data_IF_392368135953
#
_entry.id   IF_392368135953
#
_cell.length_a   1.000
_cell.length_b   1.000
_cell.length_c   1.000
_cell.angle_alpha   90.00
_cell.angle_beta   90.00
_cell.angle_gamma   90.00
#
_symmetry.space_group_name_H-M   'P 1'
#
loop_
_entity.id
_entity.type
_entity.pdbx_description
1 polymer ?
#
# COMPACT_ATOMS: atom_id res chain seq x y z
N UNK A 1 -53.34 -11.54 -29.80
CA UNK A 1 -53.26 -10.26 -28.72
C UNK A 1 -51.51 -10.56 -28.25
N UNK A 2 -50.90 -9.50 -29.10
CA UNK A 2 -51.25 -7.93 -28.82
C UNK A 2 -50.29 -7.42 -27.52
N UNK A 3 -49.56 -6.82 -27.52
CA UNK A 3 -49.43 -5.61 -26.66
C UNK A 3 -49.23 -5.53 -25.59
N UNK A 4 -48.23 -5.11 -24.93
CA UNK A 4 -47.80 -3.85 -24.24
C UNK A 4 -48.23 -3.70 -22.63
N UNK A 5 -47.56 -3.02 -21.63
CA UNK A 5 -47.00 -2.14 -21.88
C UNK A 5 -46.44 -1.64 -19.97
N UNK A 6 -45.13 -1.08 -19.82
CA UNK A 6 -44.38 -0.15 -18.96
C UNK A 6 -45.09 -0.10 -17.21
N UNK A 7 -44.21 -0.23 -16.50
CA UNK A 7 -43.46 0.81 -16.27
C UNK A 7 -43.12 0.13 -14.17
N UNK A 8 -41.70 0.41 -14.30
CA UNK A 8 -41.45 0.00 -12.39
C UNK A 8 -40.00 0.85 -12.68
N UNK A 9 -39.17 1.42 -13.01
CA UNK A 9 -37.64 2.36 -12.97
C UNK A 9 -38.90 3.48 -11.88
N UNK A 10 -38.31 3.38 -11.11
CA UNK A 10 -37.63 4.69 -10.17
C UNK A 10 -37.51 4.69 -8.74
N UNK A 11 -36.36 4.31 -8.55
CA UNK A 11 -35.66 5.52 -6.96
C UNK A 11 -34.31 5.28 -6.76
N UNK A 12 -33.61 5.45 -7.89
CA UNK A 12 -32.02 5.94 -7.94
C UNK A 12 -32.01 7.42 -7.20
N UNK A 13 -31.91 7.46 -6.58
CA UNK A 13 -31.29 8.65 -5.68
C UNK A 13 -30.56 9.95 -5.71
N UNK A 14 -30.90 10.97 -6.47
CA UNK A 14 -30.23 11.76 -7.05
C UNK A 14 -29.03 11.94 -6.41
N UNK A 15 -28.07 11.93 -6.74
CA UNK A 15 -26.51 12.50 -6.57
C UNK A 15 -26.03 13.61 -7.43
N UNK A 16 -26.71 15.11 -6.68
CA UNK A 16 -25.99 16.01 -7.36
C UNK A 16 -25.13 16.09 -7.70
N UNK A 17 -24.79 16.41 -9.06
CA UNK A 17 -23.56 16.57 -9.63
C UNK A 17 -23.03 18.37 -9.62
N UNK A 18 -22.21 18.09 -8.57
CA UNK A 18 -21.47 19.39 -8.22
C UNK A 18 -20.49 19.13 -8.60
N UNK A 19 -20.43 20.23 -10.01
CA UNK A 19 -19.20 20.59 -10.58
C UNK A 19 -18.77 22.00 -10.39
N UNK A 20 -18.18 22.00 -9.25
CA UNK A 20 -17.68 23.29 -8.46
C UNK A 20 -15.65 22.68 -8.56
N UNK A 21 -16.16 23.04 -10.25
CA UNK A 21 -14.25 23.38 -10.60
C UNK A 21 -13.81 24.43 -10.06
N UNK A 22 -13.69 24.46 -9.30
CA UNK A 22 -13.02 25.93 -8.20
C UNK A 22 -11.60 25.22 -7.97
N UNK A 23 -10.66 25.68 -8.56
CA UNK A 23 -8.83 24.76 -9.22
C UNK A 23 -8.02 24.53 -7.30
N UNK A 24 -7.72 23.43 -7.59
CA UNK A 24 -6.60 23.38 -7.15
C UNK A 24 -5.31 23.91 -7.24
N UNK A 25 -5.69 25.31 -7.55
CA UNK A 25 -4.41 26.55 -7.58
C UNK A 25 -4.61 27.51 -6.65
N UNK A 26 -3.52 27.58 -5.83
CA UNK A 26 -2.85 28.84 -4.89
C UNK A 26 -3.85 28.93 -3.70
N UNK A 27 -3.31 27.77 -3.03
CA UNK A 27 -2.60 27.85 -1.26
C UNK A 27 -1.46 27.50 -1.31
N UNK A 28 -0.37 27.97 -2.14
CA UNK A 28 1.05 27.88 -1.83
C UNK A 28 1.34 28.89 -0.43
N UNK A 29 0.49 28.55 0.81
CA UNK A 29 0.96 28.60 1.96
C UNK A 29 2.42 28.02 2.19
N UNK A 30 3.53 28.95 2.12
CA UNK A 30 4.55 28.48 2.38
C UNK A 30 4.49 28.08 4.01
N UNK A 31 4.31 26.88 4.22
CA UNK A 31 4.41 26.24 5.29
C UNK A 31 5.85 26.34 6.34
N UNK A 32 5.69 27.32 6.46
CA UNK A 32 7.05 27.85 7.79
C UNK A 32 7.75 26.93 8.39
N UNK A 33 7.70 26.06 8.58
CA UNK A 33 8.25 24.65 9.10
C UNK A 33 9.17 25.30 10.11
N UNK A 34 8.57 25.09 11.75
CA UNK A 34 9.56 26.21 12.90
C UNK A 34 11.10 25.13 12.89
N UNK A 35 12.18 26.28 13.23
CA UNK A 35 13.39 25.37 13.12
C UNK A 35 13.38 24.22 14.23
N UNK A 36 12.85 24.30 15.49
CA UNK A 36 12.35 23.51 16.36
C UNK A 36 11.49 21.83 15.46
N UNK A 37 10.94 22.15 14.71
CA UNK A 37 10.00 20.83 13.63
C UNK A 37 11.10 20.39 13.28
N UNK A 38 12.24 21.39 12.26
CA UNK A 38 12.96 20.97 11.39
C UNK A 38 14.39 20.11 12.33
N UNK A 39 14.77 20.83 13.56
CA UNK A 39 15.61 20.09 14.22
C UNK A 39 14.81 18.11 14.95
N UNK A 40 13.56 18.23 14.48
CA UNK A 40 13.22 16.99 15.00
C UNK A 40 12.84 16.29 13.83
N UNK A 41 12.88 16.31 12.93
CA UNK A 41 13.67 15.57 11.88
C UNK A 41 14.46 14.83 11.37
N UNK A 42 15.87 15.60 12.10
CA UNK A 42 16.70 14.99 12.04
C UNK A 42 17.35 14.25 12.73
N UNK A 43 16.85 14.03 14.09
CA UNK A 43 16.93 13.65 14.96
C UNK A 43 16.72 12.25 15.05
N UNK A 44 17.61 10.66 15.62
CA UNK A 44 17.31 9.76 16.02
C UNK A 44 17.20 9.62 17.30
N UNK A 45 16.30 8.63 17.53
CA UNK A 45 15.98 8.80 19.40
C UNK A 45 16.28 7.11 19.61
N UNK A 46 17.03 7.15 20.29
CA UNK A 46 17.48 5.60 20.98
C UNK A 46 16.91 5.08 22.38
N UNK A 47 16.32 4.27 22.70
CA UNK A 47 15.92 3.91 23.88
C UNK A 47 16.55 2.88 24.22
N UNK A 48 17.74 2.62 25.33
CA UNK A 48 17.98 0.94 25.52
C UNK A 48 16.79 0.75 26.28
N UNK A 49 16.80 -0.99 26.10
CA UNK A 49 16.27 -2.24 26.51
C UNK A 49 17.37 -3.19 27.25
N UNK A 50 16.35 -3.92 27.74
CA UNK A 50 16.93 -5.11 28.66
C UNK A 50 17.39 -6.18 27.46
N UNK A 51 18.49 -6.66 27.69
CA UNK A 51 18.54 -8.27 27.57
C UNK A 51 19.45 -7.81 25.75
N UNK A 52 20.45 -6.17 25.73
CA UNK A 52 20.83 -6.00 23.98
C UNK A 52 19.61 -5.86 23.53
N UNK A 53 18.74 -4.89 23.88
CA UNK A 53 17.66 -4.99 22.61
C UNK A 53 17.64 -3.36 22.90
N UNK A 54 17.21 -2.64 21.58
CA UNK A 54 17.36 -1.36 22.02
C UNK A 54 16.05 -0.94 20.50
N UNK A 55 15.44 0.39 20.75
CA UNK A 55 14.40 0.92 19.65
C UNK A 55 14.78 1.90 19.63
N UNK A 56 15.31 2.02 18.03
CA UNK A 56 15.78 3.58 17.18
C UNK A 56 14.42 4.28 17.16
N UNK A 57 14.08 5.44 16.78
CA UNK A 57 12.95 6.10 16.25
C UNK A 57 13.29 7.07 15.55
N UNK A 58 12.78 7.36 14.50
CA UNK A 58 12.79 8.91 13.84
C UNK A 58 11.20 9.48 13.26
N UNK A 59 11.30 10.69 13.10
CA UNK A 59 9.93 11.57 12.75
C UNK A 59 9.56 10.66 12.02
N UNK A 60 8.41 10.16 11.00
CA UNK A 60 8.20 10.10 10.62
C UNK A 60 7.48 10.99 8.59
N UNK A 61 8.17 11.14 7.88
CA UNK A 61 7.92 12.24 6.81
C UNK A 61 6.42 12.05 6.24
N UNK A 62 5.83 11.19 6.52
CA UNK A 62 4.03 11.09 6.23
C UNK A 62 3.46 12.04 6.93
N UNK A 63 3.83 12.50 8.55
CA UNK A 63 2.87 13.56 8.88
C UNK A 63 3.03 14.96 8.26
N UNK A 64 3.91 15.21 6.96
CA UNK A 64 3.82 16.56 6.14
C UNK A 64 2.78 16.21 4.98
N UNK A 65 2.80 15.42 4.72
CA UNK A 65 1.66 15.00 3.27
C UNK A 65 -0.15 15.55 4.16
N UNK A 66 -0.30 15.98 4.93
CA UNK A 66 -1.29 16.30 4.99
C UNK A 66 -1.56 17.64 6.33
N UNK A 67 -1.90 18.85 6.38
CA UNK A 67 -1.53 19.52 7.54
C UNK A 67 -3.05 19.19 8.72
N UNK A 68 -2.48 19.08 10.10
CA UNK A 68 -3.01 18.28 10.86
C UNK A 68 -2.34 16.96 11.82
N UNK A 69 -2.02 16.36 10.57
CA UNK A 69 -1.46 14.88 10.84
C UNK A 69 -0.75 14.86 12.20
N UNK A 70 -1.27 13.21 12.77
CA UNK A 70 -0.65 13.47 13.72
C UNK A 70 0.78 12.90 14.30
N UNK A 71 1.49 13.04 15.36
CA UNK A 71 2.98 12.71 15.33
C UNK A 71 2.83 11.33 15.10
N UNK A 72 3.61 10.66 14.27
CA UNK A 72 3.97 9.40 13.62
C UNK A 72 5.60 8.92 13.72
N UNK A 73 6.08 8.51 14.59
CA UNK A 73 7.32 8.17 14.72
C UNK A 73 7.33 6.31 14.09
N UNK A 74 8.51 6.12 13.15
CA UNK A 74 8.82 5.01 12.58
C UNK A 74 9.93 4.49 13.97
N UNK A 75 9.33 3.40 13.76
CA UNK A 75 10.21 2.59 15.51
C UNK A 75 10.89 1.30 15.03
N UNK A 76 11.85 1.03 14.93
CA UNK A 76 12.70 -0.12 14.53
C UNK A 76 13.64 -1.01 15.80
N UNK A 77 12.81 -2.38 15.93
CA UNK A 77 13.72 -2.62 16.87
C UNK A 77 15.01 -3.51 16.74
N UNK A 78 16.36 -3.06 17.28
CA UNK A 78 17.32 -3.35 17.31
C UNK A 78 17.75 -4.73 17.97
N UNK A 79 18.25 -5.80 17.90
CA UNK A 79 18.88 -6.34 17.97
C UNK A 79 20.02 -6.70 18.49
N UNK A 80 20.91 -7.24 19.34
CA UNK A 80 22.28 -7.27 19.81
C UNK A 80 23.39 -8.01 18.72
N UNK A 81 22.30 -8.94 18.23
CA UNK A 81 23.20 -9.93 17.15
C UNK A 81 22.81 -9.19 15.87
N UNK A 82 22.86 -8.19 15.89
CA UNK A 82 22.68 -7.26 14.51
C UNK A 82 21.21 -8.10 13.21
N UNK A 83 20.27 -9.13 14.19
CA UNK A 83 19.23 -9.21 13.09
C UNK A 83 17.99 -8.61 13.01
N UNK A 84 17.14 -8.40 12.03
CA UNK A 84 16.55 -7.23 11.76
C UNK A 84 14.97 -7.98 13.33
N UNK A 85 14.64 -6.46 14.09
CA UNK A 85 13.83 -7.02 15.14
C UNK A 85 12.47 -6.37 14.27
N UNK A 86 12.57 -5.79 13.22
CA UNK A 86 11.38 -5.31 12.21
C UNK A 86 11.05 -3.83 12.58
N UNK A 87 10.33 -3.04 11.59
CA UNK A 87 9.63 -1.18 12.18
C UNK A 87 8.41 -1.87 12.36
N UNK A 88 7.91 -0.43 13.16
CA UNK A 88 6.43 -0.44 12.95
C UNK A 88 6.29 1.05 13.26
N UNK A 89 5.17 1.39 13.58
CA UNK A 89 4.53 3.17 13.60
C UNK A 89 4.11 3.32 14.81
N UNK A 90 4.70 4.24 15.91
CA UNK A 90 3.62 4.91 16.92
C UNK A 90 3.74 6.32 16.97
N UNK A 91 1.86 5.99 17.00
CA UNK A 91 0.98 7.55 16.57
C UNK A 91 0.33 8.01 18.10
N UNK A 92 0.92 9.46 18.26
CA UNK A 92 -0.02 10.04 19.10
C UNK A 92 -0.99 10.73 18.35
N UNK A 93 -2.31 10.44 18.34
CA UNK A 93 -3.55 11.24 17.62
C UNK A 93 -3.92 12.53 18.07
N UNK A 94 -3.69 12.66 19.77
CA UNK A 94 -4.01 13.64 20.01
C UNK A 94 -2.77 14.88 20.42
N UNK A 95 -1.89 14.58 19.37
CA UNK A 95 -1.12 15.63 19.52
C UNK A 95 -0.44 15.94 17.94
N UNK A 96 -0.52 17.01 16.93
CA UNK A 96 0.28 17.24 16.09
C UNK A 96 1.82 17.45 15.86
N UNK A 97 2.14 16.82 14.67
CA UNK A 97 3.60 17.66 14.36
C UNK A 97 3.92 18.69 14.43
N UNK A 98 2.78 20.01 13.96
CA UNK A 98 2.99 20.80 14.09
C UNK A 98 3.55 21.60 15.13
N UNK A 99 2.81 21.14 16.54
CA UNK A 99 3.32 21.39 18.05
C UNK A 99 3.59 20.46 18.50
N UNK A 100 4.27 19.41 18.03
CA UNK A 100 4.82 18.25 18.71
C UNK A 100 6.46 18.99 19.42
N UNK A 101 7.17 18.71 20.20
CA UNK A 101 8.32 18.94 21.23
C UNK A 101 8.88 17.53 20.90
N UNK A 102 10.30 17.58 21.12
CA UNK A 102 11.22 16.26 21.56
C UNK A 102 10.61 15.45 22.67
N UNK A 103 10.43 16.53 23.89
CA UNK A 103 9.75 15.55 24.82
C UNK A 103 8.44 14.66 24.50
N UNK A 104 7.77 15.32 23.53
CA UNK A 104 6.57 14.31 23.03
C UNK A 104 6.73 13.47 22.22
N UNK A 105 8.33 13.27 21.47
CA UNK A 105 8.82 12.02 20.93
C UNK A 105 9.65 11.42 21.64
N UNK A 106 10.12 11.51 22.52
CA UNK A 106 10.96 10.69 23.74
C UNK A 106 9.42 9.97 24.65
N UNK A 107 8.63 10.64 24.80
CA UNK A 107 7.25 10.00 25.65
C UNK A 107 6.25 8.72 24.76
N UNK A 108 6.48 9.20 23.73
CA UNK A 108 5.58 8.27 22.88
C UNK A 108 6.77 7.46 22.45
N UNK A 109 7.61 7.47 21.92
CA UNK A 109 8.88 5.77 22.02
C UNK A 109 8.51 5.28 23.48
N UNK A 110 8.90 5.83 24.29
CA UNK A 110 8.78 5.22 26.23
C UNK A 110 7.54 4.64 26.37
N UNK A 111 6.69 4.61 25.44
CA UNK A 111 4.99 3.91 25.52
C UNK A 111 5.54 2.38 24.38
N UNK A 112 6.02 2.39 23.51
CA UNK A 112 6.32 1.23 22.85
C UNK A 112 6.92 0.70 23.60
N UNK A 113 5.70 -1.03 23.82
CA UNK A 113 6.56 -2.02 24.45
C UNK A 113 6.97 -3.29 23.53
N UNK A 114 7.62 -4.11 24.17
CA UNK A 114 8.16 -5.43 23.46
C UNK A 114 7.78 -5.93 24.37
N UNK A 115 7.14 -7.66 23.68
CA UNK A 115 6.68 -8.50 23.80
C UNK A 115 7.38 -10.09 23.62
N UNK A 116 7.34 -11.00 24.40
CA UNK A 116 7.78 -12.36 23.67
C UNK A 116 7.08 -12.47 22.15
N UNK A 117 7.35 -13.21 21.21
CA UNK A 117 6.88 -13.29 19.92
C UNK A 117 5.80 -14.81 20.50
N UNK A 118 4.46 -14.73 19.92
CA UNK A 118 3.63 -15.89 20.51
C UNK A 118 4.09 -16.84 19.83
N UNK A 119 4.93 -16.98 18.98
CA UNK A 119 5.54 -19.01 18.38
C UNK A 119 6.44 -19.16 18.66
N UNK A 120 7.40 -18.38 19.13
CA UNK A 120 9.45 -18.55 19.44
C UNK A 120 9.97 -17.73 20.24
N UNK A 121 8.84 -17.32 21.11
CA UNK A 121 9.51 -16.23 22.12
C UNK A 121 10.64 -15.43 21.93
N UNK A 122 10.98 -14.99 20.29
CA UNK A 122 11.90 -13.99 20.15
C UNK A 122 11.14 -12.88 20.71
N UNK A 123 12.04 -11.45 20.62
CA UNK A 123 11.04 -10.36 21.15
C UNK A 123 10.47 -9.92 19.51
N UNK A 124 9.03 -8.99 20.31
CA UNK A 124 8.70 -8.85 19.33
C UNK A 124 7.27 -7.33 19.54
N UNK A 125 6.98 -6.85 18.90
CA UNK A 125 6.57 -5.51 19.35
C UNK A 125 4.59 -5.75 19.28
N UNK A 126 4.90 -5.14 20.85
CA UNK A 126 3.39 -5.11 21.57
C UNK A 126 2.44 -4.28 21.00
N UNK A 127 1.59 -5.17 19.85
CA UNK A 127 0.62 -4.60 19.45
C UNK A 127 -0.51 -3.70 19.88
N UNK A 128 -0.56 -4.03 21.60
CA UNK A 128 -1.24 -2.68 22.23
C UNK A 128 -0.72 -1.12 21.99
N UNK A 129 0.59 -1.05 22.43
CA UNK A 129 0.77 0.37 22.51
C UNK A 129 1.55 0.58 21.01
N UNK A 130 1.88 0.21 20.05
CA UNK A 130 2.13 0.23 18.91
C UNK A 130 0.94 -0.30 17.34
N UNK A 131 1.26 1.02 16.77
CA UNK A 131 0.50 0.51 14.60
C UNK A 131 1.30 -0.52 14.54
N UNK A 132 0.62 -2.19 14.66
CA UNK A 132 1.37 -3.02 13.55
C UNK A 132 -0.01 -3.84 13.24
N UNK A 133 0.67 -4.59 11.93
CA UNK A 133 0.04 -5.57 11.00
C UNK A 133 0.70 -6.81 12.15
N UNK A 134 1.30 -7.63 12.50
CA UNK A 134 1.97 -8.25 12.76
C UNK A 134 1.24 -8.69 14.58
N UNK A 135 0.60 -8.73 15.11
CA UNK A 135 -0.41 -9.14 15.83
C UNK A 135 0.57 -10.06 17.00
N UNK A 136 2.03 -9.20 17.46
CA UNK A 136 2.18 -10.09 18.45
C UNK A 136 3.81 -10.65 17.44
N UNK A 137 3.63 -10.96 16.32
CA UNK A 137 5.13 -11.81 15.88
C UNK A 137 6.38 -11.02 15.58
N UNK A 138 7.41 -11.83 15.69
CA UNK A 138 8.74 -11.28 15.49
C UNK A 138 8.84 -10.80 13.48
N UNK A 139 9.40 -10.08 13.61
CA UNK A 139 10.04 -9.95 12.10
C UNK A 139 10.08 -11.67 10.83
N UNK A 140 10.73 -12.75 11.59
CA UNK A 140 11.08 -14.01 11.32
C UNK A 140 9.56 -14.58 11.04
N UNK A 141 8.85 -14.61 12.08
CA UNK A 141 8.07 -15.88 11.97
C UNK A 141 6.46 -15.09 11.25
N UNK A 142 6.38 -13.51 11.20
CA UNK A 142 5.65 -12.54 10.26
C UNK A 142 5.86 -12.38 9.11
N UNK A 143 7.39 -12.45 8.20
CA UNK A 143 7.94 -12.70 7.02
C UNK A 143 7.72 -14.07 6.73
N UNK A 144 7.62 -15.38 7.46
CA UNK A 144 7.67 -16.51 7.24
C UNK A 144 5.76 -17.01 6.76
N UNK A 145 5.00 -16.06 7.40
CA UNK A 145 3.32 -15.99 7.10
C UNK A 145 3.02 -15.36 6.19
N UNK A 146 3.52 -14.42 5.79
CA UNK A 146 3.87 -13.31 4.58
C UNK A 146 3.85 -14.52 3.40
N UNK A 147 5.14 -15.09 3.31
CA UNK A 147 5.61 -15.52 1.97
C UNK A 147 4.70 -16.83 1.72
N UNK A 148 4.07 -17.56 2.86
CA UNK A 148 3.02 -18.61 2.27
C UNK A 148 2.25 -18.12 2.14
N UNK A 149 1.60 -17.33 2.13
CA UNK A 149 0.01 -16.46 1.93
C UNK A 149 0.85 -16.15 0.24
N UNK A 150 1.87 -15.52 0.30
CA UNK A 150 2.31 -15.00 -1.41
C UNK A 150 1.85 -15.74 -2.30
N UNK A 151 2.67 -17.09 -1.60
CA UNK A 151 3.13 -18.57 -2.80
C UNK A 151 1.63 -18.85 -2.91
N UNK A 152 0.70 -19.37 -1.96
CA UNK A 152 -0.68 -19.64 -2.43
C UNK A 152 -1.55 -18.63 -2.86
N UNK A 153 -1.18 -17.47 -2.69
CA UNK A 153 -2.13 -16.61 -3.89
C UNK A 153 -1.18 -16.68 -5.53
N UNK A 154 -0.38 -16.35 -5.29
CA UNK A 154 0.31 -16.60 -6.55
C UNK A 154 0.52 -17.93 -6.91
N UNK A 155 0.20 -19.06 -6.98
CA UNK A 155 -0.08 -20.72 -7.19
C UNK A 155 -1.55 -20.48 -7.77
N UNK A 156 -2.74 -20.02 -7.24
CA UNK A 156 -4.18 -19.92 -7.05
C UNK A 156 -4.25 -18.92 -8.71
N UNK A 157 -3.51 -17.83 -8.46
CA UNK A 157 -3.69 -16.57 -9.67
C UNK A 157 -2.58 -17.81 -10.77
N UNK A 158 -2.01 -18.50 -10.86
CA UNK A 158 -1.25 -19.19 -12.10
C UNK A 158 -2.72 -20.08 -12.38
N UNK A 159 -3.07 -21.20 -11.58
CA UNK A 159 -4.23 -22.18 -11.59
C UNK A 159 -5.34 -21.48 -12.63
N UNK A 160 -5.55 -20.11 -12.09
CA UNK A 160 -7.06 -19.25 -12.43
C UNK A 160 -6.19 -18.80 -14.13
N UNK A 161 -5.26 -18.81 -14.30
CA UNK A 161 -4.82 -18.48 -15.74
C UNK A 161 -4.51 -19.60 -16.41
N UNK A 162 -4.25 -20.53 -15.64
CA UNK A 162 -3.87 -22.00 -17.13
C UNK A 162 -5.45 -22.36 -16.87
N UNK A 163 -6.51 -21.74 -16.43
CA UNK A 163 -7.89 -22.96 -16.72
C UNK A 163 -8.39 -21.41 -17.54
N UNK A 164 -7.80 -20.48 -17.64
CA UNK A 164 -8.58 -19.63 -18.78
C UNK A 164 -7.79 -19.80 -20.13
N UNK A 165 -6.85 -20.17 -19.69
CA UNK A 165 -5.89 -20.34 -21.22
C UNK A 165 -6.35 -21.62 -21.84
N UNK A 166 -6.73 -22.36 -20.67
CA UNK A 166 -7.59 -24.22 -21.81
C UNK A 166 -9.17 -23.97 -22.22
N UNK A 167 -9.56 -22.97 -21.53
CA UNK A 167 -11.04 -22.31 -21.83
C UNK A 167 -10.65 -21.76 -23.18
N UNK A 168 -10.16 -20.64 -23.40
CA UNK A 168 -9.75 -19.62 -24.52
C UNK A 168 -8.94 -20.64 -25.89
N UNK A 169 -8.05 -21.82 -25.77
CA UNK A 169 -7.49 -22.76 -26.42
C UNK A 169 -8.65 -23.39 -27.01
N UNK A 170 -9.40 -23.67 -26.12
CA UNK A 170 -10.88 -24.86 -26.84
C UNK A 170 -11.50 -24.23 -27.77
N UNK A 171 -11.15 -22.44 -27.70
CA UNK A 171 -12.26 -21.94 -28.53
C UNK A 171 -11.37 -21.38 -30.07
N UNK A 172 -10.42 -21.84 -29.69
CA UNK A 172 -9.64 -21.73 -31.24
C UNK A 172 -8.78 -20.21 -31.03
N UNK A 173 -7.98 -20.10 -29.86
CA UNK A 173 -7.90 -18.88 -29.27
C UNK A 173 -5.96 -19.37 -29.45
N UNK A 174 -5.09 -18.93 -29.84
CA UNK A 174 -3.82 -19.34 -29.80
C UNK A 174 -2.65 -18.63 -28.80
N UNK A 175 -3.16 -17.39 -28.82
CA UNK A 175 -2.48 -16.66 -28.02
C UNK A 175 -3.44 -15.68 -26.90
N UNK A 176 -2.18 -15.11 -25.71
CA UNK A 176 -2.53 -14.40 -24.45
C UNK A 176 -1.58 -13.25 -24.79
N UNK A 177 -2.34 -12.05 -24.39
CA UNK A 177 -1.84 -10.72 -24.42
C UNK A 177 -2.10 -9.99 -23.13
N UNK A 178 -0.72 -10.31 -22.36
CA UNK A 178 -1.00 -9.42 -21.11
C UNK A 178 -0.27 -7.73 -20.82
N UNK A 179 -1.63 -6.82 -21.00
CA UNK A 179 -1.01 -5.49 -20.85
C UNK A 179 -1.18 -4.83 -20.19
N UNK A 180 -0.69 -3.81 -19.62
CA UNK A 180 -0.13 -2.72 -18.55
C UNK A 180 -0.90 -1.15 -19.12
N UNK A 181 -2.35 -1.07 -18.75
CA UNK A 181 -2.68 0.29 -19.01
C UNK A 181 -2.43 1.26 -18.02
N UNK A 182 -2.01 2.48 -18.34
CA UNK A 182 -1.77 3.71 -17.22
C UNK A 182 -2.58 5.03 -18.12
N UNK A 183 -3.90 4.82 -17.26
CA UNK A 183 -4.80 5.95 -17.64
C UNK A 183 -4.72 7.28 -17.19
N UNK A 184 -3.45 7.39 -16.24
CA UNK A 184 -3.36 8.53 -15.10
C UNK A 184 -1.99 8.60 -14.37
N UNK A 185 -2.37 9.57 -13.69
CA UNK A 185 -0.26 9.51 -13.37
C UNK A 185 0.25 8.33 -12.25
N UNK A 186 -0.57 7.77 -11.61
CA UNK A 186 -0.28 6.57 -10.70
C UNK A 186 -0.17 5.30 -10.61
N UNK A 187 -1.30 4.66 -11.51
CA UNK A 187 -2.02 3.18 -11.21
C UNK A 187 -1.87 2.93 -12.94
N UNK A 188 -1.35 1.46 -12.82
CA UNK A 188 -1.47 0.57 -14.01
C UNK A 188 -2.32 -0.46 -13.88
N UNK A 189 -3.65 -0.92 -14.63
CA UNK A 189 -4.42 -1.52 -14.80
C UNK A 189 -4.09 -3.12 -15.63
N UNK A 190 -3.65 -3.78 -14.73
CA UNK A 190 -3.33 -5.08 -15.81
C UNK A 190 -4.70 -6.03 -16.82
N UNK A 191 -4.72 -5.72 -18.02
CA UNK A 191 -5.32 -6.26 -18.94
C UNK A 191 -4.88 -7.38 -19.96
N UNK A 192 -6.14 -8.24 -20.00
CA UNK A 192 -5.56 -10.05 -20.26
C UNK A 192 -6.42 -9.80 -22.16
N UNK A 193 -5.96 -9.98 -22.95
CA UNK A 193 -6.82 -9.69 -24.41
C UNK A 193 -6.12 -11.85 -25.08
N UNK A 194 -7.11 -12.00 -25.78
CA UNK A 194 -7.06 -13.52 -26.67
C UNK A 194 -6.67 -12.71 -28.16
N UNK A 195 -6.18 -14.10 -28.82
CA UNK A 195 -6.34 -13.81 -30.09
C UNK A 195 -5.81 -15.06 -31.06
N UNK A 196 -6.96 -15.45 -31.81
CA UNK A 196 -6.65 -16.23 -32.53
C UNK A 196 -5.41 -16.52 -34.21
N UNK A 197 -5.03 -15.73 -33.96
CA UNK A 197 -3.76 -15.44 -35.06
C UNK A 197 -2.16 -14.39 -34.19
N UNK A 198 -1.45 -14.72 -34.76
CA UNK A 198 -0.18 -14.03 -34.11
C UNK A 198 -0.59 -12.53 -33.79
N UNK A 199 -0.61 -11.90 -32.60
CA UNK A 199 -0.50 -9.95 -32.63
C UNK A 199 0.50 -9.61 -33.54
N UNK A 200 0.35 -8.66 -33.84
CA UNK A 200 1.40 -8.06 -34.33
C UNK A 200 2.07 -6.53 -33.34
N UNK A 201 3.38 -6.34 -32.80
CA UNK A 201 3.56 -5.60 -31.86
C UNK A 201 2.67 -3.77 -32.37
N UNK A 202 2.33 -4.04 -33.82
CA UNK A 202 1.76 -2.46 -33.95
C UNK A 202 0.40 -2.54 -33.67
N UNK A 203 -0.34 -3.51 -34.09
CA UNK A 203 -1.48 -4.22 -33.67
C UNK A 203 -1.95 -3.94 -32.25
N UNK A 204 -1.22 -4.24 -31.49
CA UNK A 204 -1.28 -4.58 -29.87
C UNK A 204 -0.67 -3.48 -29.34
N UNK A 205 0.23 -2.32 -29.87
CA UNK A 205 0.46 -1.30 -29.03
C UNK A 205 -0.18 0.05 -29.46
N UNK A 206 -1.38 -0.63 -31.32
CA UNK A 206 -2.21 0.37 -30.98
C UNK A 206 -3.51 0.23 -29.75
N UNK A 207 -3.47 -0.78 -29.67
CA UNK A 207 -4.84 -1.70 -28.92
C UNK A 207 -4.67 -0.78 -27.70
N UNK A 208 -2.93 -0.92 -27.05
CA UNK A 208 -3.14 0.04 -25.54
C UNK A 208 -3.09 1.21 -26.08
N UNK A 209 -2.84 1.86 -26.70
CA UNK A 209 -3.12 3.16 -26.53
C UNK A 209 -5.00 3.77 -27.08
N UNK A 210 -5.55 2.65 -27.42
CA UNK A 210 -6.82 2.98 -27.40
C UNK A 210 -7.67 2.83 -26.12
N UNK A 211 -6.95 1.61 -25.12
CA UNK A 211 -7.81 1.29 -23.99
C UNK A 211 -7.38 2.88 -22.97
N UNK A 212 -6.67 4.13 -23.75
CA UNK A 212 -6.06 5.02 -23.34
C UNK A 212 -4.72 4.85 -22.07
N UNK A 213 -3.99 4.12 -22.64
CA UNK A 213 -2.64 4.10 -22.27
C UNK A 213 -1.41 5.05 -22.52
N UNK A 214 -1.09 5.92 -21.41
CA UNK A 214 -0.60 6.85 -21.65
C UNK A 214 1.24 5.73 -22.35
N UNK A 215 1.43 4.79 -21.48
CA UNK A 215 2.58 4.03 -21.68
C UNK A 215 2.14 2.59 -22.92
N UNK A 216 3.13 2.17 -23.61
CA UNK A 216 3.26 1.05 -24.45
C UNK A 216 4.15 -0.41 -23.82
N UNK A 217 2.61 -0.89 -22.90
CA UNK A 217 3.83 -1.80 -22.06
C UNK A 217 3.03 -3.13 -22.45
N UNK A 218 3.29 -4.44 -22.98
CA UNK A 218 2.71 -5.50 -22.92
C UNK A 218 3.44 -7.14 -22.88
N UNK A 219 3.03 -7.94 -23.07
CA UNK A 219 3.82 -9.65 -22.81
C UNK A 219 2.66 -10.48 -23.86
N UNK A 220 3.03 -11.00 -24.92
CA UNK A 220 2.70 -12.07 -25.67
C UNK A 220 3.10 -13.47 -25.63
N UNK A 221 1.98 -14.68 -24.70
CA UNK A 221 2.51 -15.53 -24.62
C UNK A 221 1.59 -16.56 -25.58
N UNK A 222 1.79 -17.72 -25.92
CA UNK A 222 1.75 -18.80 -26.71
C UNK A 222 0.87 -19.75 -25.96
N UNK A 223 -0.89 -19.98 -25.95
CA UNK A 223 -1.23 -21.00 -25.36
C UNK A 223 -0.60 -22.27 -25.54
#
# INVERSE_FOLDING_TARGET
MLRALRSGLQALGHVPNGRDGRGWNNQKERFTMTQSTRDALNRIFVRELTEGLSLTAEVSLCVFMFPGYPLQLKVILNRQDGTPGGDAFAVNRNRSIMNATSADVVRLLNAVAIQPCSRCSAPAFDPATIETNRGGLCESCFLQDLSQRLDAEMEQKRRQIARRDRQMKSRGMKYRIAAWIRRGECDYDKEEWYAASAPSRKSTAARVRREGSTLVDFEVFKL
#
